data_IF_781343182603
#
_entry.id   IF_781343182603
#
_cell.length_a   1.000
_cell.length_b   1.000
_cell.length_c   1.000
_cell.angle_alpha   90.00
_cell.angle_beta   90.00
_cell.angle_gamma   90.00
#
_symmetry.space_group_name_H-M   'P 1'
#
loop_
_entity.id
_entity.type
_entity.pdbx_description
1 polymer ?
#
# COMPACT_ATOMS: atom_id res chain seq x y z
N UNK A 1 -10.84 -28.75 -2.90
CA UNK A 1 -9.93 -27.69 -2.13
C UNK A 1 -8.81 -28.60 -1.61
N UNK A 2 -7.68 -28.56 -1.53
CA UNK A 2 -6.30 -29.06 -1.14
C UNK A 2 -6.33 -29.56 -0.03
N UNK A 3 -6.60 -28.94 1.07
CA UNK A 3 -6.61 -29.12 2.46
C UNK A 3 -8.08 -28.72 2.92
N UNK A 4 -8.36 -29.49 4.37
CA UNK A 4 -9.75 -29.95 5.08
C UNK A 4 -9.59 -29.15 5.34
N UNK A 5 -9.27 -27.20 6.02
CA UNK A 5 -9.28 -26.60 6.93
C UNK A 5 -8.77 -25.53 5.32
N UNK A 6 -10.40 -24.30 5.32
CA UNK A 6 -10.22 -23.64 4.38
C UNK A 6 -11.24 -22.13 4.81
N UNK A 7 -10.42 -21.16 4.72
CA UNK A 7 -10.91 -19.69 5.43
C UNK A 7 -11.44 -18.87 4.21
N UNK A 8 -12.51 -17.95 4.38
CA UNK A 8 -13.41 -17.49 2.87
C UNK A 8 -14.34 -16.65 3.46
N UNK A 9 -13.38 -15.71 4.27
CA UNK A 9 -14.25 -14.46 4.81
C UNK A 9 -14.00 -12.77 4.07
N UNK A 10 -14.16 -11.90 4.54
CA UNK A 10 -13.73 -10.58 3.86
C UNK A 10 -12.92 -10.55 4.87
N UNK A 11 -11.87 -10.45 3.91
CA UNK A 11 -10.53 -10.27 4.84
C UNK A 11 -9.33 -9.17 3.83
N UNK A 12 -8.79 -8.63 4.26
CA UNK A 12 -7.11 -7.82 3.95
C UNK A 12 -6.50 -8.59 5.26
N UNK A 13 -5.51 -9.17 4.46
CA UNK A 13 -4.72 -9.76 5.31
C UNK A 13 -2.97 -8.95 4.51
N UNK A 14 -2.23 -8.64 6.16
CA UNK A 14 -0.94 -8.35 5.59
C UNK A 14 0.16 -9.30 5.87
N UNK A 15 0.84 -9.64 5.54
CA UNK A 15 2.41 -10.17 5.49
C UNK A 15 3.60 -9.42 5.90
N UNK A 16 3.68 -9.47 7.00
CA UNK A 16 4.74 -8.59 7.27
C UNK A 16 5.89 -9.45 7.71
N UNK A 17 7.29 -9.87 6.78
CA UNK A 17 8.54 -10.58 7.42
C UNK A 17 9.48 -10.03 7.10
N UNK A 18 9.95 -10.32 8.67
CA UNK A 18 11.45 -10.01 9.20
C UNK A 18 12.38 -10.55 8.19
N UNK A 19 13.20 -9.55 7.54
CA UNK A 19 14.26 -9.79 6.85
C UNK A 19 15.84 -9.75 7.12
N UNK A 20 15.58 -9.65 8.78
CA UNK A 20 17.54 -9.15 9.60
C UNK A 20 17.89 -10.59 9.51
N UNK A 21 19.18 -10.31 9.55
CA UNK A 21 20.06 -11.76 9.94
C UNK A 21 19.99 -12.39 10.92
N UNK A 22 19.01 -12.30 11.86
CA UNK A 22 18.67 -13.15 13.02
C UNK A 22 17.67 -14.44 12.41
N UNK A 23 17.37 -14.58 11.44
CA UNK A 23 16.69 -15.41 10.69
C UNK A 23 18.00 -16.17 9.63
N UNK A 24 18.20 -17.04 9.58
CA UNK A 24 19.54 -17.68 8.04
C UNK A 24 19.16 -17.59 7.44
N UNK A 25 18.96 -18.19 6.20
CA UNK A 25 18.47 -17.68 5.25
C UNK A 25 17.60 -19.31 4.80
N UNK A 26 17.86 -19.98 5.68
CA UNK A 26 17.47 -21.59 5.76
C UNK A 26 15.62 -21.11 6.44
N UNK A 27 16.27 -20.52 7.38
CA UNK A 27 14.75 -20.25 8.40
C UNK A 27 13.93 -19.68 7.63
N UNK A 28 14.57 -18.34 6.81
CA UNK A 28 13.85 -17.60 6.24
C UNK A 28 13.10 -18.30 5.09
N UNK A 29 13.41 -19.50 4.15
CA UNK A 29 13.06 -20.62 3.48
C UNK A 29 11.47 -21.05 4.28
N UNK A 30 12.02 -21.28 5.62
CA UNK A 30 10.56 -21.78 6.25
C UNK A 30 9.65 -21.00 6.72
N UNK A 31 9.97 -19.97 6.91
CA UNK A 31 9.32 -18.24 6.58
C UNK A 31 8.32 -18.17 6.00
N UNK A 32 8.87 -18.30 4.29
CA UNK A 32 8.44 -18.44 2.64
C UNK A 32 7.13 -19.66 3.23
N UNK A 33 7.76 -20.53 3.31
CA UNK A 33 7.01 -21.83 3.28
C UNK A 33 6.15 -21.48 4.01
N UNK A 34 5.55 -21.45 5.23
CA UNK A 34 4.82 -20.60 5.91
C UNK A 34 3.62 -20.02 5.59
N UNK A 35 4.38 -18.61 5.23
CA UNK A 35 3.58 -17.34 4.45
C UNK A 35 1.96 -18.59 3.06
N UNK A 36 2.88 -18.89 2.09
CA UNK A 36 2.34 -19.79 1.00
C UNK A 36 1.38 -21.05 1.71
N UNK A 37 1.97 -21.90 2.56
CA UNK A 37 0.95 -22.55 3.64
C UNK A 37 -0.37 -22.37 4.11
N UNK A 38 -0.23 -20.82 4.59
CA UNK A 38 -1.31 -20.40 4.89
C UNK A 38 -2.25 -19.62 3.67
N UNK A 39 -1.22 -18.93 2.65
CA UNK A 39 -2.22 -18.67 1.43
C UNK A 39 -2.84 -19.15 0.62
N UNK A 40 -2.44 -20.74 1.06
CA UNK A 40 -3.17 -22.55 0.50
C UNK A 40 -4.52 -22.50 0.76
N UNK A 41 -4.21 -22.03 2.12
CA UNK A 41 -6.33 -22.18 3.00
C UNK A 41 -6.83 -21.29 2.81
N UNK A 42 -6.24 -20.12 2.75
CA UNK A 42 -7.34 -18.54 2.35
C UNK A 42 -7.61 -18.87 0.58
N UNK A 43 -9.57 -18.20 0.64
CA UNK A 43 -10.03 -18.03 -0.29
C UNK A 43 -9.56 -16.71 -0.79
N UNK A 44 -8.32 -16.51 -1.45
CA UNK A 44 -7.50 -15.38 -2.31
C UNK A 44 -8.81 -14.81 -3.13
N UNK A 45 -9.19 -13.55 -3.43
CA UNK A 45 -9.92 -12.65 -4.44
C UNK A 45 -9.79 -11.68 -4.09
N UNK A 46 -10.22 -10.35 -5.24
CA UNK A 46 -10.53 -9.27 -4.91
C UNK A 46 -12.01 -8.68 -4.41
N UNK A 47 -12.76 -10.35 -4.39
CA UNK A 47 -14.40 -10.15 -3.60
C UNK A 47 -14.03 -10.77 -2.27
N UNK A 48 -13.44 -11.37 -1.86
CA UNK A 48 -13.04 -12.49 -0.69
C UNK A 48 -12.01 -11.69 0.32
N UNK A 49 -10.87 -12.44 0.02
CA UNK A 49 -9.73 -12.63 1.18
C UNK A 49 -8.51 -11.67 0.08
N UNK A 50 -8.14 -10.91 0.28
CA UNK A 50 -7.40 -9.81 -0.55
C UNK A 50 -5.85 -10.18 0.42
N UNK A 51 -4.75 -10.20 0.20
CA UNK A 51 -3.56 -10.28 0.65
C UNK A 51 -2.40 -9.18 -0.05
N UNK A 52 -1.52 -8.98 1.03
CA UNK A 52 -0.39 -8.25 0.82
C UNK A 52 0.98 -8.69 1.34
N UNK A 53 1.93 -9.02 0.82
CA UNK A 53 3.35 -9.25 1.28
C UNK A 53 4.34 -7.60 1.50
N UNK A 54 4.77 -7.59 2.08
CA UNK A 54 6.37 -6.69 2.67
C UNK A 54 7.03 -7.59 3.44
N UNK A 55 8.38 -7.68 2.97
CA UNK A 55 9.48 -8.12 3.69
C UNK A 55 10.27 -6.59 3.79
N UNK A 56 10.93 -6.55 5.41
CA UNK A 56 11.07 -5.96 6.00
C UNK A 56 12.53 -5.72 6.90
N UNK A 57 13.49 -4.76 6.52
CA UNK A 57 14.90 -4.68 7.30
C UNK A 57 15.06 -3.36 7.50
N UNK A 58 16.16 -3.01 7.23
CA UNK A 58 16.18 -1.18 7.09
C UNK A 58 15.07 -0.47 6.07
N UNK A 59 14.24 -1.14 5.63
CA UNK A 59 13.13 -0.36 4.59
C UNK A 59 12.37 -1.28 4.36
N UNK A 60 11.46 -0.93 3.80
CA UNK A 60 9.99 -2.12 3.43
C UNK A 60 9.86 -2.16 1.82
N UNK A 61 10.38 -3.75 1.41
CA UNK A 61 9.91 -4.50 -0.12
C UNK A 61 8.49 -4.84 -0.16
N UNK A 62 7.56 -4.08 -0.94
CA UNK A 62 6.36 -4.63 -1.30
C UNK A 62 6.48 -5.85 -2.63
N UNK A 63 6.11 -6.81 -2.22
CA UNK A 63 6.38 -7.93 -3.31
C UNK A 63 4.31 -8.06 -3.63
N UNK A 64 3.73 -8.49 -3.11
CA UNK A 64 2.46 -7.90 -3.01
C UNK A 64 1.60 -6.66 -2.72
N UNK A 65 0.90 -6.38 -3.79
CA UNK A 65 -0.35 -5.45 -3.09
C UNK A 65 -1.52 -5.96 -2.68
N UNK A 66 -2.69 -5.22 -1.66
CA UNK A 66 -4.15 -5.63 -1.77
C UNK A 66 -4.60 -6.05 -2.72
N UNK A 67 -4.41 -4.93 -3.84
CA UNK A 67 -5.09 -4.34 -5.27
C UNK A 67 -4.50 -5.23 -6.15
N UNK A 68 -3.48 -6.18 -6.35
CA UNK A 68 -3.08 -6.66 -7.47
C UNK A 68 -4.24 -7.63 -7.67
N UNK A 69 -4.28 -8.07 -8.89
CA UNK A 69 -5.45 -8.37 -9.55
C UNK A 69 -4.86 -10.06 -10.40
N UNK A 70 -3.88 -10.66 -9.36
CA UNK A 70 -3.24 -11.69 -10.01
C UNK A 70 -4.22 -13.02 -9.58
N UNK A 71 -3.44 -14.54 -10.79
CA UNK A 71 -4.27 -15.84 -9.96
C UNK A 71 -3.76 -15.96 -8.63
N UNK A 72 -4.29 -16.77 -7.68
CA UNK A 72 -3.74 -17.29 -6.15
C UNK A 72 -2.18 -18.21 -6.29
N UNK A 73 -2.15 -18.70 -7.51
CA UNK A 73 -1.27 -19.45 -7.62
C UNK A 73 0.27 -18.71 -7.86
N UNK A 74 0.54 -17.44 -8.64
CA UNK A 74 1.23 -16.38 -8.89
C UNK A 74 1.32 -16.20 -7.65
N UNK A 75 0.26 -15.48 -6.81
CA UNK A 75 0.67 -14.01 -5.70
C UNK A 75 1.59 -15.77 -4.53
N UNK A 76 1.19 -17.03 -4.62
CA UNK A 76 1.80 -17.92 -4.01
C UNK A 76 3.37 -18.00 -4.63
N UNK A 77 3.72 -18.18 -5.92
CA UNK A 77 4.58 -18.61 -6.62
C UNK A 77 5.83 -17.22 -6.64
N UNK A 78 5.23 -15.91 -6.19
CA UNK A 78 6.03 -14.60 -6.00
C UNK A 78 6.13 -14.97 -4.03
N UNK A 79 5.30 -15.04 -3.50
CA UNK A 79 5.82 -15.23 -1.81
C UNK A 79 7.39 -16.17 -1.86
N UNK A 80 6.64 -17.30 -2.52
CA UNK A 80 7.88 -18.45 -2.62
C UNK A 80 9.71 -17.84 -2.99
N UNK A 81 9.64 -16.93 -3.76
CA UNK A 81 10.52 -16.04 -4.32
C UNK A 81 11.03 -14.93 -3.79
N UNK A 82 10.33 -14.65 -2.33
CA UNK A 82 10.86 -13.38 -1.74
C UNK A 82 12.71 -13.53 -1.72
N UNK A 83 13.45 -12.69 -1.74
CA UNK A 83 14.61 -12.78 -1.36
C UNK A 83 15.18 -12.44 0.19
N UNK A 84 15.88 -13.07 0.58
CA UNK A 84 16.77 -12.84 1.71
C UNK A 84 17.31 -12.07 1.61
N UNK A 85 17.14 -10.68 2.99
CA UNK A 85 18.00 -10.03 3.11
C UNK A 85 19.12 -9.65 3.83
N UNK A 86 18.79 -10.35 4.75
CA UNK A 86 19.45 -10.88 5.98
C UNK A 86 20.40 -9.58 6.34
N UNK A 87 19.63 -8.67 6.42
CA UNK A 87 20.38 -7.25 6.66
C UNK A 87 20.46 -7.06 8.40
N UNK A 88 21.31 -6.12 9.26
CA UNK A 88 21.50 -6.26 10.31
C UNK A 88 20.63 -5.45 11.15
N UNK A 89 19.70 -5.35 10.42
CA UNK A 89 18.43 -4.13 11.19
C UNK A 89 17.30 -4.65 10.33
N UNK A 90 15.85 -4.63 11.42
CA UNK A 90 14.67 -4.70 10.93
C UNK A 90 13.49 -4.35 11.78
N UNK A 91 13.16 -2.92 10.87
CA UNK A 91 12.56 -1.48 11.74
C UNK A 91 10.64 -2.00 11.81
N UNK A 92 10.56 -2.76 12.63
CA UNK A 92 9.36 -2.78 12.96
C UNK A 92 8.43 -1.57 13.50
N UNK A 93 9.64 -0.36 13.71
CA UNK A 93 8.24 0.96 13.20
C UNK A 93 8.17 1.45 11.72
N UNK A 94 9.31 1.26 11.18
CA UNK A 94 8.84 1.58 9.40
C UNK A 94 7.98 1.07 9.09
N UNK A 95 8.08 -0.72 8.76
CA UNK A 95 6.82 -1.42 7.91
C UNK A 95 5.25 -1.04 9.43
N UNK A 96 5.53 -0.33 10.11
CA UNK A 96 4.45 -0.64 10.69
C UNK A 96 3.84 1.01 10.00
N UNK A 97 4.50 1.78 10.17
CA UNK A 97 4.44 3.15 9.43
C UNK A 97 4.35 3.15 8.18
N UNK A 98 4.48 1.98 7.28
CA UNK A 98 4.56 1.81 5.75
C UNK A 98 2.78 1.00 5.83
N UNK A 99 2.48 0.02 6.60
CA UNK A 99 1.39 -0.33 7.03
C UNK A 99 0.53 0.70 6.52
N UNK A 100 0.59 1.52 7.74
CA UNK A 100 -0.45 2.49 8.53
C UNK A 100 -0.76 3.55 7.36
N UNK A 101 0.02 4.00 6.63
CA UNK A 101 0.00 5.32 5.35
C UNK A 101 0.01 4.54 4.08
N UNK A 102 0.54 3.36 3.68
CA UNK A 102 0.60 3.07 2.06
C UNK A 102 -0.06 2.05 2.18
N UNK A 103 -0.49 0.92 2.78
CA UNK A 103 -1.23 -0.69 2.99
C UNK A 103 -2.82 -0.24 3.16
N UNK A 104 -2.65 0.51 4.25
CA UNK A 104 -3.83 1.31 4.65
C UNK A 104 -4.20 2.51 4.78
N UNK A 105 -3.56 3.42 3.48
CA UNK A 105 -3.80 4.81 3.83
C UNK A 105 -5.60 5.09 3.16
N UNK A 106 -5.74 4.73 2.51
CA UNK A 106 -7.30 5.00 1.88
C UNK A 106 -7.91 2.97 2.48
N UNK A 107 -9.31 3.75 3.09
CA UNK A 107 -9.99 2.62 3.13
C UNK A 107 -10.65 2.42 2.39
N UNK A 108 -10.98 1.28 1.31
CA UNK A 108 -11.28 1.61 -0.05
C UNK A 108 -12.10 0.15 0.46
N UNK A 109 -12.12 -0.62 1.38
CA UNK A 109 -13.15 -1.83 1.65
C UNK A 109 -14.01 -2.31 3.38
N UNK A 110 -14.79 -0.94 2.97
CA UNK A 110 -15.03 -0.90 4.58
C UNK A 110 -15.53 -2.29 5.35
N UNK A 111 -16.21 -2.77 4.53
CA UNK A 111 -16.81 -4.43 5.04
C UNK A 111 -16.33 -5.09 5.16
N UNK A 112 -14.69 -5.16 5.13
CA UNK A 112 -13.53 -6.67 5.28
C UNK A 112 -13.08 -5.89 6.57
N UNK A 113 -13.05 -7.03 7.35
CA UNK A 113 -11.55 -6.80 8.80
C UNK A 113 -10.58 -6.68 8.09
N UNK A 114 -9.35 -6.16 8.25
CA UNK A 114 -8.34 -5.69 8.21
C UNK A 114 -6.88 -6.25 9.23
N UNK A 115 -6.13 -6.94 9.13
CA UNK A 115 -5.03 -7.85 9.88
C UNK A 115 -4.07 -7.90 9.19
N UNK A 116 -3.05 -7.51 9.97
CA UNK A 116 -1.42 -7.31 10.04
C UNK A 116 -0.59 -9.12 10.62
N UNK A 117 -0.46 -9.73 9.97
CA UNK A 117 0.25 -10.79 10.64
C UNK A 117 1.60 -10.29 10.30
N UNK A 118 2.01 -9.78 11.78
CA UNK A 118 3.68 -9.47 11.72
C UNK A 118 4.58 -10.15 12.58
N UNK A 119 5.37 -11.24 10.98
CA UNK A 119 6.81 -12.28 11.72
C UNK A 119 7.64 -11.46 12.02
N UNK A 120 7.92 -11.74 13.02
CA UNK A 120 9.12 -11.30 14.01
C UNK A 120 10.44 -11.77 14.45
N UNK A 121 11.57 -11.99 14.20
CA UNK A 121 12.67 -12.87 14.69
C UNK A 121 13.44 -12.02 15.28
N UNK A 122 13.69 -10.44 15.44
CA UNK A 122 14.80 -9.69 15.82
C UNK A 122 14.05 -8.52 16.58
N UNK A 123 15.25 -8.18 17.30
CA UNK A 123 14.87 -6.50 18.53
C UNK A 123 15.35 -5.30 17.23
N UNK A 124 14.17 -4.52 17.26
CA UNK A 124 14.60 -3.09 16.59
C UNK A 124 15.31 -2.57 17.31
N UNK A 125 16.66 -1.81 16.67
CA UNK A 125 17.41 -1.55 17.37
C UNK A 125 17.18 0.34 17.55
N UNK A 126 16.13 0.80 16.86
CA UNK A 126 15.79 2.05 17.19
C UNK A 126 14.88 2.50 18.33
N UNK A 127 15.42 3.34 19.20
CA UNK A 127 14.70 3.17 20.70
C UNK A 127 13.68 4.04 20.98
N UNK A 128 13.01 4.02 20.10
CA UNK A 128 11.65 5.22 19.56
C UNK A 128 10.28 4.46 20.07
N UNK A 129 9.96 4.53 21.13
CA UNK A 129 8.95 3.54 21.59
C UNK A 129 7.67 4.51 21.50
N UNK A 130 8.28 5.94 21.68
CA UNK A 130 7.07 6.84 21.22
C UNK A 130 6.72 6.82 20.01
N UNK A 131 7.19 6.71 18.67
CA UNK A 131 6.84 6.74 17.23
C UNK A 131 5.58 5.13 17.09
N UNK A 132 6.12 4.13 17.58
CA UNK A 132 5.39 3.19 17.38
C UNK A 132 3.83 3.09 18.32
N UNK A 133 4.04 3.72 19.34
CA UNK A 133 2.77 4.01 20.12
C UNK A 133 1.49 4.79 18.98
N UNK A 134 2.11 5.50 18.13
CA UNK A 134 1.62 6.48 17.32
C UNK A 134 1.04 5.59 16.10
N UNK A 135 1.59 4.90 15.87
CA UNK A 135 1.25 4.26 14.43
C UNK A 135 0.94 3.68 14.76
N UNK A 136 0.47 2.23 15.97
CA UNK A 136 -0.42 1.62 16.80
C UNK A 136 -1.59 1.87 16.91
N UNK A 137 -1.69 3.23 17.36
CA UNK A 137 -2.83 3.99 17.60
C UNK A 137 -3.89 4.72 16.30
N UNK A 138 -2.85 4.51 15.42
CA UNK A 138 -3.43 4.98 14.03
C UNK A 138 -3.54 3.89 13.35
N UNK A 139 -3.28 2.50 13.39
CA UNK A 139 -3.98 1.40 13.21
C UNK A 139 -5.13 1.12 13.71
N UNK A 140 -5.02 0.81 14.98
CA UNK A 140 -6.82 1.09 15.88
C UNK A 140 -7.45 1.89 15.83
N UNK A 141 -7.29 2.83 14.99
CA UNK A 141 -8.21 4.03 14.96
C UNK A 141 -9.16 3.38 13.47
N UNK A 142 -8.03 3.21 12.29
CA UNK A 142 -8.53 2.18 11.23
C UNK A 142 -9.20 0.83 11.39
N UNK A 143 -9.09 0.62 12.67
CA UNK A 143 -9.96 -0.91 13.07
C UNK A 143 -9.20 -2.01 12.34
N UNK A 144 -7.60 -1.76 12.29
CA UNK A 144 -6.33 -2.98 12.01
C UNK A 144 -6.14 -3.26 12.91
N UNK A 145 -6.17 -4.90 12.94
CA UNK A 145 -5.68 -5.42 13.93
C UNK A 145 -4.37 -6.44 13.65
N UNK A 146 -3.42 -6.39 14.65
CA UNK A 146 -2.29 -6.56 14.54
C UNK A 146 -2.07 -7.57 15.31
N UNK A 147 -1.67 -9.31 14.66
CA UNK A 147 -1.03 -10.32 15.32
C UNK A 147 0.56 -10.43 15.23
N UNK A 148 0.76 -10.14 16.29
CA UNK A 148 2.40 -10.56 16.65
C UNK A 148 2.65 -12.09 16.37
N UNK A 149 3.43 -12.19 15.69
CA UNK A 149 3.96 -13.94 15.88
C UNK A 149 5.74 -13.83 16.23
N UNK A 150 5.87 -13.43 17.24
CA UNK A 150 7.39 -13.67 17.96
C UNK A 150 8.15 -14.54 17.77
N UNK A 151 9.14 -14.83 17.13
CA UNK A 151 10.39 -16.17 17.28
C UNK A 151 11.42 -15.72 17.76
N UNK A 152 11.87 -16.24 19.01
CA UNK A 152 12.68 -16.34 20.44
C UNK A 152 13.43 -16.88 19.66
N UNK A 153 14.86 -16.60 19.98
CA UNK A 153 15.03 -16.15 21.43
C UNK A 153 15.20 -14.25 20.80
N UNK A 154 15.58 -14.13 19.68
CA UNK A 154 15.25 -13.15 19.70
C UNK A 154 14.68 -11.46 19.17
N UNK A 155 13.44 -12.37 19.02
CA UNK A 155 12.06 -10.93 18.63
C UNK A 155 11.77 -10.29 20.16
N UNK A 156 11.43 -9.03 19.51
CA UNK A 156 11.37 -8.04 20.28
C UNK A 156 10.33 -8.50 21.45
N UNK A 157 9.79 -9.10 22.57
CA UNK A 157 9.46 -8.98 23.38
C UNK A 157 8.47 -8.07 24.17
N UNK A 158 8.91 -7.02 24.18
CA UNK A 158 8.40 -5.76 24.86
C UNK A 158 7.59 -5.56 24.08
N UNK A 159 7.98 -4.96 22.50
CA UNK A 159 7.26 -4.39 21.52
C UNK A 159 6.16 -5.37 21.20
N UNK A 160 6.64 -6.78 21.38
CA UNK A 160 4.98 -7.28 20.96
C UNK A 160 4.27 -7.31 22.10
N UNK A 161 4.49 -7.40 23.78
CA UNK A 161 3.14 -7.16 24.37
C UNK A 161 2.66 -5.37 24.33
N UNK A 162 3.42 -4.72 23.99
CA UNK A 162 3.29 -3.16 23.83
C UNK A 162 1.85 -3.30 22.32
N UNK A 163 1.71 -4.60 21.66
CA UNK A 163 0.88 -4.62 20.64
C UNK A 163 -0.08 -5.22 20.87
N UNK A 164 -0.18 -6.16 22.14
CA UNK A 164 -1.33 -6.78 22.31
C UNK A 164 -1.76 -5.82 23.49
N UNK A 165 -1.40 -5.03 24.22
CA UNK A 165 -2.17 -3.60 24.86
C UNK A 165 -3.15 -2.95 24.17
N UNK A 166 -2.97 -2.61 22.96
CA UNK A 166 -3.17 -1.50 21.83
C UNK A 166 -4.96 -1.92 22.18
N UNK A 167 -5.33 -3.25 21.77
CA UNK A 167 -6.71 -3.85 21.47
C UNK A 167 -6.71 -5.41 22.01
N UNK A 168 -7.54 -5.93 22.39
CA UNK A 168 -8.35 -7.16 22.68
C UNK A 168 -7.93 -8.05 21.50
N UNK A 169 -7.91 -7.73 20.35
CA UNK A 169 -8.09 -9.00 19.15
C UNK A 169 -6.55 -8.60 18.89
N UNK A 170 -5.26 -8.35 19.32
CA UNK A 170 -4.05 -8.04 18.96
C UNK A 170 -3.64 -9.40 19.67
N UNK A 171 -3.91 -10.48 19.45
CA UNK A 171 -3.33 -11.58 20.38
C UNK A 171 -1.80 -12.10 19.59
N UNK A 172 -0.93 -12.47 20.46
CA UNK A 172 0.82 -12.67 20.13
C UNK A 172 0.73 -14.19 20.44
N UNK A 173 1.18 -14.74 19.11
CA UNK A 173 1.82 -16.22 19.24
C UNK A 173 3.04 -16.06 19.26
N UNK A 174 3.65 -16.75 20.42
CA UNK A 174 5.07 -16.97 20.98
C UNK A 174 5.79 -18.10 20.10
N UNK A 175 6.74 -17.98 19.69
CA UNK A 175 7.25 -19.41 19.23
C UNK A 175 9.01 -19.36 19.65
N UNK A 176 9.38 -20.55 19.82
CA UNK A 176 10.56 -21.00 20.14
C UNK A 176 11.44 -21.20 19.29
N UNK A 177 11.20 -21.22 17.68
CA UNK A 177 11.69 -21.26 16.62
C UNK A 177 10.75 -21.36 15.39
N UNK A 178 11.25 -21.36 13.80
CA UNK A 178 10.68 -21.15 12.30
C UNK A 178 9.89 -22.14 12.24
N UNK A 179 10.16 -23.43 13.13
CA UNK A 179 9.84 -24.72 12.79
C UNK A 179 8.32 -25.13 13.56
N UNK A 180 7.79 -24.24 14.24
CA UNK A 180 7.26 -24.61 15.15
C UNK A 180 6.03 -23.36 14.56
N UNK A 181 5.93 -22.71 13.14
CA UNK A 181 4.91 -22.13 12.62
C UNK A 181 4.17 -23.14 11.75
N UNK A 182 4.47 -24.27 11.43
CA UNK A 182 3.55 -25.33 10.54
C UNK A 182 2.73 -26.17 11.61
N UNK A 183 3.32 -26.13 13.03
CA UNK A 183 2.57 -26.57 13.67
C UNK A 183 1.26 -25.61 14.47
N UNK A 184 1.73 -24.34 14.76
CA UNK A 184 0.50 -23.43 15.15
C UNK A 184 -0.30 -22.36 13.62
N UNK A 185 0.02 -22.90 12.44
CA UNK A 185 -0.54 -22.23 11.57
C UNK A 185 -1.93 -22.41 11.15
N UNK A 186 -2.90 -23.71 11.57
CA UNK A 186 -4.13 -23.99 11.64
C UNK A 186 -4.85 -22.91 13.11
N UNK A 187 -4.55 -23.15 14.49
CA UNK A 187 -4.47 -22.19 15.17
C UNK A 187 -4.56 -20.42 14.69
N UNK A 188 -3.14 -20.01 13.93
CA UNK A 188 -3.69 -18.96 13.54
C UNK A 188 -4.22 -18.21 12.45
N UNK A 189 -4.40 -19.25 11.64
CA UNK A 189 -4.94 -18.98 10.92
C UNK A 189 -7.16 -19.31 11.02
N UNK A 190 -6.98 -20.07 12.26
CA UNK A 190 -8.67 -19.93 12.73
C UNK A 190 -8.85 -18.96 13.71
N UNK A 191 -7.60 -17.68 14.24
CA UNK A 191 -7.77 -17.04 15.28
C UNK A 191 -8.13 -15.63 14.13
N UNK A 192 -7.63 -15.84 12.97
CA UNK A 192 -7.65 -14.18 12.26
C UNK A 192 -8.83 -14.29 11.32
N UNK A 193 -9.27 -15.99 10.78
CA UNK A 193 -10.24 -16.17 10.55
C UNK A 193 -11.85 -15.71 10.77
N UNK A 194 -11.79 -16.01 12.16
CA UNK A 194 -13.17 -15.88 13.39
C UNK A 194 -13.20 -14.36 13.58
N UNK A 195 -12.40 -13.52 13.10
CA UNK A 195 -12.17 -12.27 13.37
C UNK A 195 -12.75 -11.47 12.34
N UNK A 196 -12.91 -12.29 11.13
CA UNK A 196 -13.59 -11.26 9.70
C UNK A 196 -15.19 -12.08 9.42
N UNK A 197 -15.73 -11.02 9.08
CA UNK A 197 -17.02 -11.46 8.94
C UNK A 197 -17.44 -12.09 7.52
N UNK A 198 -18.49 -12.70 7.45
CA UNK A 198 -18.95 -13.72 7.03
C UNK A 198 -19.31 -12.86 5.48
N UNK A 199 -18.66 -13.71 3.98
CA UNK A 199 -19.59 -12.87 3.35
C UNK A 199 -21.21 -12.75 2.75
N UNK A 200 -21.72 -11.56 3.41
CA UNK A 200 -23.10 -11.22 2.91
C UNK A 200 -23.74 -12.42 1.78
N UNK A 201 -24.76 -13.13 1.38
CA UNK A 201 -25.48 -14.18 0.82
C UNK A 201 -25.83 -13.13 -0.19
N UNK A 202 -25.70 -13.60 -1.75
CA UNK A 202 -26.09 -12.68 -2.26
C UNK A 202 -27.76 -12.35 -2.07
N UNK A 203 -28.22 -11.11 -1.80
CA UNK A 203 -29.53 -10.78 -1.81
C UNK A 203 -30.55 -11.15 -3.04
N UNK A 204 -31.62 -12.42 -2.05
CA UNK A 204 -32.30 -12.99 -2.79
C UNK A 204 -33.26 -11.74 -3.09
N UNK A 205 -32.96 -11.56 -4.58
CA UNK A 205 -33.92 -10.14 -5.27
C UNK A 205 -35.63 -11.27 -4.53
N UNK A 206 -36.43 -10.24 -3.92
CA UNK A 206 -37.49 -10.73 -3.87
C UNK A 206 -38.10 -10.93 -4.84
N UNK A 207 -38.81 -11.88 -4.72
CA UNK A 207 -39.84 -12.65 -6.14
C UNK A 207 -40.49 -11.70 -6.89
N UNK A 208 -40.67 -11.95 -7.98
CA UNK A 208 -41.43 -10.93 -8.99
C UNK A 208 -42.68 -10.68 -8.72
N UNK A 209 -43.09 -9.38 -8.11
CA UNK A 209 -44.44 -8.89 -8.53
C UNK A 209 -44.83 -9.16 -9.50
N UNK A 210 -45.97 -9.43 -9.55
CA UNK A 210 -46.71 -9.28 -11.39
C UNK A 210 -46.85 -8.09 -11.22
N UNK A 211 -46.53 -7.32 -12.23
CA UNK A 211 -47.20 -5.53 -12.22
C UNK A 211 -48.33 -6.08 -13.41
N UNK A 212 -49.29 -5.78 -13.11
CA UNK A 212 -50.23 -5.44 -14.09
C UNK A 212 -50.07 -4.50 -14.84
N UNK A 213 -49.89 -4.36 -16.21
CA UNK A 213 -49.85 -3.27 -17.34
C UNK A 213 -50.43 -2.05 -17.27
N UNK A 214 -50.05 -1.09 -16.53
CA UNK A 214 -51.08 0.45 -16.91
C UNK A 214 -50.09 1.35 -17.97
N UNK A 215 -50.44 2.07 -18.62
CA UNK A 215 -49.73 2.41 -19.67
C UNK A 215 -49.46 3.66 -19.84
N UNK A 216 -47.81 4.14 -19.91
CA UNK A 216 -47.86 5.60 -19.87
C UNK A 216 -46.91 6.53 -18.69
N UNK A 217 -45.58 6.29 -18.38
CA UNK A 217 -45.42 7.92 -18.82
C UNK A 217 -43.44 7.79 -19.11
N UNK A 218 -43.13 8.64 -19.91
CA UNK A 218 -41.80 8.14 -20.08
C UNK A 218 -40.91 8.55 -19.94
N UNK A 219 -40.00 7.72 -20.23
CA UNK A 219 -38.09 8.50 -20.51
C UNK A 219 -37.71 8.52 -19.10
N UNK A 220 -37.19 7.65 -18.13
CA UNK A 220 -36.20 8.03 -17.42
C UNK A 220 -35.55 7.40 -17.04
N UNK A 221 -34.70 7.77 -17.83
CA UNK A 221 -33.04 7.11 -18.02
C UNK A 221 -31.83 6.48 -16.36
N UNK A 222 -32.49 5.23 -15.94
CA UNK A 222 -31.49 5.50 -14.87
C UNK A 222 -29.87 5.61 -15.15
N UNK A 223 -29.42 6.48 -14.44
CA UNK A 223 -28.01 6.77 -14.16
C UNK A 223 -27.46 5.19 -14.24
N UNK A 224 -26.40 4.52 -14.66
CA UNK A 224 -25.75 4.01 -14.77
C UNK A 224 -25.13 3.82 -13.38
N UNK A 225 -24.98 2.85 -12.32
CA UNK A 225 -23.89 3.03 -11.69
C UNK A 225 -22.30 3.68 -11.37
N UNK A 226 -22.59 4.99 -11.05
CA UNK A 226 -21.30 6.05 -11.34
C UNK A 226 -20.44 4.88 -10.23
N UNK A 227 -19.30 4.71 -11.01
CA UNK A 227 -17.76 4.56 -10.27
C UNK A 227 -17.52 5.31 -9.23
N UNK A 228 -17.91 5.01 -7.97
CA UNK A 228 -17.21 6.16 -6.95
C UNK A 228 -15.61 6.42 -7.85
N UNK A 229 -15.39 7.56 -8.18
CA UNK A 229 -14.33 8.27 -8.84
C UNK A 229 -13.28 8.61 -7.39
N UNK A 230 -12.28 8.16 -7.63
CA UNK A 230 -11.43 8.27 -6.65
C UNK A 230 -11.37 10.03 -7.05
N UNK A 231 -11.42 10.86 -5.87
CA UNK A 231 -10.92 12.25 -5.91
C UNK A 231 -9.23 12.56 -5.10
N UNK A 232 -8.40 12.76 -5.95
CA UNK A 232 -7.08 12.80 -5.52
C UNK A 232 -6.70 13.89 -6.13
N UNK A 233 -5.23 14.84 -5.74
CA UNK A 233 -4.41 15.46 -6.07
C UNK A 233 -3.41 14.99 -6.40
N UNK A 234 -2.60 14.86 -7.28
CA UNK A 234 -1.15 14.38 -7.59
C UNK A 234 -0.17 14.94 -8.39
N UNK A 235 0.72 15.10 -7.43
CA UNK A 235 2.29 15.74 -8.10
C UNK A 235 2.88 14.81 -8.89
N UNK A 236 3.85 14.70 -9.83
CA UNK A 236 4.21 13.60 -10.33
C UNK A 236 5.81 15.05 -10.37
N UNK A 237 6.71 14.28 -10.27
CA UNK A 237 7.83 15.03 -10.01
C UNK A 237 9.13 14.17 -10.40
N UNK A 238 9.31 15.02 -11.79
CA UNK A 238 10.42 13.86 -12.40
C UNK A 238 12.21 14.65 -12.41
N UNK A 239 13.13 13.69 -12.33
CA UNK A 239 14.53 14.49 -11.87
C UNK A 239 14.83 14.56 -13.52
N UNK A 240 15.20 15.76 -13.87
CA UNK A 240 15.42 16.51 -15.09
C UNK A 240 17.18 16.80 -14.88
N UNK A 241 17.92 16.25 -14.61
CA UNK A 241 19.24 16.68 -14.27
C UNK A 241 20.00 16.13 -15.36
N UNK A 242 21.69 16.36 -15.49
CA UNK A 242 22.60 15.84 -16.40
C UNK A 242 22.63 14.67 -15.91
N UNK A 243 22.72 14.52 -14.74
CA UNK A 243 22.97 12.73 -14.29
C UNK A 243 22.01 11.70 -15.27
N UNK A 244 20.95 12.11 -15.25
CA UNK A 244 19.90 11.20 -15.89
C UNK A 244 19.92 11.52 -17.69
N UNK A 245 20.37 12.59 -18.18
CA UNK A 245 20.22 12.70 -19.25
C UNK A 245 18.96 13.28 -20.29
N UNK A 246 19.10 13.51 -21.08
CA UNK A 246 17.79 13.38 -22.06
C UNK A 246 17.24 12.18 -22.22
N UNK A 247 18.21 11.26 -22.92
CA UNK A 247 16.86 9.86 -23.23
C UNK A 247 16.87 9.25 -22.03
N UNK A 248 16.86 9.13 -20.75
CA UNK A 248 16.31 8.69 -19.60
C UNK A 248 15.75 9.37 -19.28
N UNK A 249 15.39 10.90 -19.24
CA UNK A 249 14.43 11.69 -18.71
C UNK A 249 13.40 11.52 -19.96
N UNK A 250 13.53 11.03 -20.81
CA UNK A 250 12.10 10.55 -22.22
C UNK A 250 11.46 9.11 -21.64
N UNK A 251 12.52 8.74 -21.33
CA UNK A 251 12.08 7.35 -20.26
C UNK A 251 11.00 7.59 -19.02
N UNK A 252 11.51 8.56 -17.98
CA UNK A 252 10.48 8.79 -17.28
C UNK A 252 9.45 9.38 -17.77
N UNK A 253 9.06 10.24 -18.92
CA UNK A 253 8.35 10.78 -19.48
C UNK A 253 7.05 9.76 -19.91
N UNK A 254 7.77 8.75 -20.87
CA UNK A 254 6.79 7.69 -20.85
C UNK A 254 6.09 6.67 -20.00
N UNK A 255 6.88 6.39 -19.33
CA UNK A 255 6.53 6.08 -17.62
C UNK A 255 5.16 7.11 -16.98
N UNK A 256 5.31 8.25 -17.15
CA UNK A 256 4.69 8.77 -16.72
C UNK A 256 3.22 8.64 -17.31
N UNK A 257 3.45 9.02 -18.78
CA UNK A 257 2.04 8.92 -19.36
C UNK A 257 1.78 8.10 -19.73
N UNK A 258 2.22 6.46 -19.51
CA UNK A 258 1.48 4.97 -19.04
C UNK A 258 0.98 5.20 -17.85
N UNK A 259 1.29 6.17 -16.91
CA UNK A 259 0.55 5.96 -15.46
C UNK A 259 -0.57 6.51 -16.06
N UNK A 260 -0.40 8.20 -16.31
CA UNK A 260 -1.65 8.72 -16.21
C UNK A 260 -2.80 8.35 -17.70
N UNK A 261 -2.11 7.41 -18.02
CA UNK A 261 -3.18 6.54 -19.09
C UNK A 261 -3.93 5.73 -18.34
N UNK A 262 -3.92 4.88 -17.48
CA UNK A 262 -4.49 4.30 -16.58
C UNK A 262 -4.65 4.63 -15.40
N UNK A 263 -4.98 6.21 -14.90
CA UNK A 263 -5.29 6.47 -13.82
C UNK A 263 -7.14 7.39 -14.08
N UNK A 264 -7.65 7.53 -13.10
CA UNK A 264 -9.27 8.23 -13.61
C UNK A 264 -8.81 9.52 -13.62
N UNK A 265 -8.18 10.21 -14.13
CA UNK A 265 -8.24 11.48 -14.53
C UNK A 265 -9.26 12.27 -14.92
N UNK A 266 -9.69 13.60 -14.36
CA UNK A 266 -11.07 14.04 -15.15
C UNK A 266 -11.06 15.03 -13.80
N UNK A 267 -12.22 16.34 -14.02
CA UNK A 267 -12.69 17.42 -13.55
C UNK A 267 -13.47 16.84 -12.30
N UNK A 268 -13.77 16.17 -12.06
CA UNK A 268 -14.83 15.43 -10.51
C UNK A 268 -14.22 14.23 -9.94
N UNK A 269 -13.08 13.79 -10.48
CA UNK A 269 -11.60 12.44 -10.11
C UNK A 269 -10.30 13.25 -9.96
N UNK A 270 -9.44 12.73 -10.40
CA UNK A 270 -8.31 12.75 -10.31
C UNK A 270 -7.68 14.24 -10.76
N UNK A 271 -7.16 14.72 -10.06
CA UNK A 271 -6.18 16.34 -10.44
C UNK A 271 -4.60 15.96 -10.81
N UNK A 272 -3.93 16.38 -11.49
CA UNK A 272 -2.35 16.25 -11.81
C UNK A 272 -1.83 17.71 -12.08
N UNK A 273 -0.41 17.80 -11.58
CA UNK A 273 0.46 18.83 -11.22
C UNK A 273 1.83 17.80 -12.09
N UNK A 274 2.88 18.50 -13.10
CA UNK A 274 3.89 17.89 -13.29
C UNK A 274 4.76 18.81 -13.37
N UNK A 275 6.08 18.18 -12.39
CA UNK A 275 7.22 19.06 -12.30
C UNK A 275 8.26 18.29 -12.58
N UNK A 276 9.11 19.26 -12.88
CA UNK A 276 10.51 18.83 -13.61
C UNK A 276 11.86 19.47 -12.37
N UNK A 277 12.70 18.64 -12.14
CA UNK A 277 13.58 19.16 -10.66
C UNK A 277 14.72 18.82 -11.14
N UNK A 278 16.01 19.91 -11.12
CA UNK A 278 17.37 19.71 -11.14
C UNK A 278 17.82 20.34 -10.11
N UNK A 279 18.83 21.42 -10.50
CA UNK A 279 19.21 22.47 -10.28
C UNK A 279 17.96 23.71 -9.22
N UNK A 280 17.25 23.73 -9.91
CA UNK A 280 15.65 24.65 -9.96
C UNK A 280 14.53 23.80 -10.38
N UNK A 281 13.54 23.85 -10.09
CA UNK A 281 12.12 23.64 -9.97
C UNK A 281 11.08 23.94 -11.49
N UNK A 282 10.78 23.34 -12.06
CA UNK A 282 10.24 23.65 -13.34
C UNK A 282 8.80 22.72 -13.26
N UNK A 283 7.85 23.98 -13.19
CA UNK A 283 6.34 23.60 -13.41
C UNK A 283 6.08 23.01 -15.27
N UNK A 284 5.71 22.26 -15.09
CA UNK A 284 5.31 21.95 -16.84
C UNK A 284 3.89 21.70 -16.47
N UNK A 285 3.01 21.28 -15.46
CA UNK A 285 1.70 21.56 -15.48
C UNK A 285 1.08 21.36 -14.17
N UNK A 286 0.30 22.49 -13.90
CA UNK A 286 -0.56 22.78 -12.66
C UNK A 286 -1.78 21.88 -12.59
N UNK A 287 -2.15 21.68 -11.32
CA UNK A 287 -4.30 21.64 -10.66
C UNK A 287 -5.17 22.80 -11.51
N UNK A 288 -4.81 23.72 -12.04
CA UNK A 288 -5.40 24.80 -12.54
C UNK A 288 -5.66 25.07 -13.95
N UNK A 289 -4.81 23.49 -14.47
CA UNK A 289 -5.07 23.83 -15.88
C UNK A 289 -6.44 23.20 -16.07
N UNK A 290 -6.83 22.50 -17.48
CA UNK A 290 -7.71 21.57 -17.90
C UNK A 290 -7.55 20.24 -17.35
N UNK A 291 -8.24 19.54 -16.53
CA UNK A 291 -8.03 18.01 -15.32
C UNK A 291 -8.80 16.87 -16.70
N UNK A 292 -8.56 17.61 -18.30
CA UNK A 292 -8.89 16.40 -18.79
C UNK A 292 -7.55 15.34 -19.11
N UNK A 293 -7.83 13.94 -18.99
CA UNK A 293 -6.75 12.85 -19.62
C UNK A 293 -6.00 13.30 -20.66
N UNK A 294 -6.96 14.03 -21.54
CA UNK A 294 -6.20 13.99 -23.15
C UNK A 294 -5.31 15.06 -23.27
N UNK A 295 -5.78 16.39 -22.39
CA UNK A 295 -4.74 17.38 -22.52
C UNK A 295 -3.98 17.27 -21.44
N UNK A 296 -3.91 16.94 -20.31
CA UNK A 296 -2.83 16.22 -19.46
C UNK A 296 -2.00 15.49 -20.53
N UNK A 297 -2.25 14.49 -20.78
CA UNK A 297 -0.55 13.62 -22.12
C UNK A 297 -0.58 14.42 -23.20
N UNK A 298 -1.51 15.32 -23.80
CA UNK A 298 -0.81 16.27 -25.11
C UNK A 298 -0.15 17.43 -24.51
N UNK A 299 0.15 17.82 -22.77
CA UNK A 299 1.37 18.28 -22.72
C UNK A 299 2.41 17.76 -22.04
N UNK A 300 1.92 16.45 -21.72
CA UNK A 300 3.24 15.77 -21.01
C UNK A 300 3.79 15.31 -21.93
N UNK A 301 3.46 14.67 -23.33
CA UNK A 301 4.78 14.62 -24.62
C UNK A 301 5.19 15.90 -25.17
N UNK A 302 5.07 17.13 -24.98
CA UNK A 302 5.58 18.20 -25.16
C UNK A 302 6.51 18.64 -24.07
N UNK A 303 6.47 17.89 -23.19
CA UNK A 303 7.47 18.17 -21.65
C UNK A 303 9.15 18.12 -22.35
N UNK A 304 9.76 18.99 -22.15
CA UNK A 304 11.13 19.31 -22.88
C UNK A 304 12.44 19.24 -21.28
N UNK A 305 13.29 18.36 -21.73
CA UNK A 305 14.27 18.05 -21.37
C UNK A 305 15.34 18.97 -20.71
N UNK A 306 15.12 19.82 -19.47
CA UNK A 306 15.87 21.02 -18.81
C UNK A 306 17.50 20.84 -18.76
N UNK A 307 17.92 20.22 -18.18
CA UNK A 307 19.07 19.72 -17.97
C UNK A 307 19.39 20.35 -16.35
N UNK A 308 20.27 20.13 -15.60
CA UNK A 308 20.89 20.56 -14.29
C UNK A 308 22.00 20.08 -13.65
N UNK A 309 23.46 20.90 -13.48
CA UNK A 309 24.37 20.05 -12.91
C UNK A 309 23.98 19.60 -11.59
N UNK A 310 22.73 19.62 -10.66
CA UNK A 310 22.57 19.26 -9.53
C UNK A 310 21.19 18.84 -9.28
N UNK A 311 20.83 17.56 -8.52
CA UNK A 311 19.70 16.85 -7.73
C UNK A 311 19.20 17.70 -6.54
N UNK A 312 18.47 18.63 -6.55
CA UNK A 312 18.02 19.52 -5.73
C UNK A 312 16.70 19.31 -4.85
N UNK A 313 16.46 18.23 -4.88
CA UNK A 313 15.66 16.80 -3.60
C UNK A 313 15.04 17.74 -2.93
N UNK A 314 15.69 18.03 -1.90
CA UNK A 314 15.19 18.81 -0.49
C UNK A 314 14.73 20.56 -1.19
N UNK A 315 14.69 21.02 -2.29
CA UNK A 315 14.18 21.84 -2.87
C UNK A 315 12.59 21.19 -3.90
N UNK A 316 12.98 20.86 -4.56
CA UNK A 316 11.70 19.94 -4.84
C UNK A 316 10.32 20.00 -3.81
N UNK A 317 11.06 19.32 -2.84
CA UNK A 317 9.52 18.35 -1.92
C UNK A 317 9.62 19.97 -1.25
N UNK A 318 10.15 20.96 -0.87
CA UNK A 318 10.12 21.98 -0.40
C UNK A 318 8.64 22.83 -1.08
N UNK A 319 9.03 23.11 -2.12
CA UNK A 319 8.42 23.91 -3.48
C UNK A 319 6.96 22.89 -3.51
N UNK A 320 6.90 21.80 -3.15
CA UNK A 320 5.79 21.06 -3.30
C UNK A 320 4.84 21.55 -2.54
N UNK A 321 5.51 21.34 -0.91
CA UNK A 321 4.63 21.36 0.19
C UNK A 321 4.20 23.35 0.53
N UNK A 322 5.17 23.50 -0.58
CA UNK A 322 4.61 25.61 -0.10
C UNK A 322 3.67 25.89 -1.26
N UNK A 323 3.96 25.50 -2.29
CA UNK A 323 3.15 25.69 -3.75
C UNK A 323 2.54 24.90 -4.11
N UNK A 324 2.93 23.89 -4.46
CA UNK A 324 2.29 23.20 -5.90
C UNK A 324 0.79 22.32 -4.74
N UNK A 325 0.30 22.03 -3.80
CA UNK A 325 -0.41 21.83 -2.47
C UNK A 325 -1.01 23.40 -2.13
N UNK A 326 -1.83 24.27 -2.48
CA UNK A 326 -2.02 25.47 -2.53
C UNK A 326 -3.58 25.84 -3.36
N UNK A 327 -4.49 26.08 -2.80
CA UNK A 327 -5.60 26.24 -3.02
C UNK A 327 -5.35 27.51 -4.47
N UNK A 328 -4.81 28.05 -3.83
CA UNK A 328 -4.29 29.38 -5.46
C UNK A 328 -3.76 28.64 -6.70
N UNK A 329 -3.18 27.44 -6.50
CA UNK A 329 -2.93 26.37 -7.94
C UNK A 329 -3.64 25.19 -8.37
N UNK A 330 -4.90 25.20 -7.20
CA UNK A 330 -6.21 24.69 -7.84
C UNK A 330 -6.00 23.24 -6.95
N UNK A 331 -5.07 22.92 -5.71
CA UNK A 331 -5.28 22.04 -4.82
C UNK A 331 -6.95 22.15 -4.19
N UNK A 332 -7.54 20.95 -4.05
CA UNK A 332 -8.62 20.98 -3.55
C UNK A 332 -8.45 20.54 -2.21
N UNK A 333 -8.92 21.44 -1.16
CA UNK A 333 -8.85 20.71 0.81
C UNK A 333 -9.17 19.64 0.61
N UNK A 334 -11.02 19.10 0.07
CA UNK A 334 -11.38 17.63 0.35
C UNK A 334 -10.74 16.72 -0.25
N UNK A 335 -9.54 16.67 -1.43
CA UNK A 335 -8.96 15.92 -2.16
C UNK A 335 -7.78 15.52 -1.15
N UNK A 336 -7.30 14.03 -0.77
CA UNK A 336 -6.19 13.75 -0.24
C UNK A 336 -4.79 14.44 -1.71
N UNK A 337 -3.55 14.11 -1.03
CA UNK A 337 -2.49 14.89 -2.12
C UNK A 337 -1.51 13.90 -1.82
N UNK A 338 -0.90 13.54 -2.94
CA UNK A 338 -0.39 12.50 -2.82
C UNK A 338 1.27 13.07 -3.73
N UNK A 339 2.32 12.68 -3.89
CA UNK A 339 3.45 12.53 -4.25
C UNK A 339 3.76 11.00 -5.22
N UNK A 340 4.70 12.02 -6.08
CA UNK A 340 5.11 10.19 -6.96
C UNK A 340 6.24 10.82 -7.34
N UNK A 341 7.60 10.96 -6.84
CA UNK A 341 9.04 11.54 -7.79
C UNK A 341 9.51 10.23 -8.02
N UNK A 342 10.36 10.32 -9.23
CA UNK A 342 11.55 9.59 -10.56
C UNK A 342 12.30 10.57 -9.64
N UNK A 343 13.19 9.54 -9.08
CA UNK A 343 14.78 9.72 -9.16
C UNK A 343 15.68 8.72 -9.07
N UNK A 344 17.02 9.19 -9.76
CA UNK A 344 17.90 8.36 -10.12
C UNK A 344 19.49 8.76 -9.47
N UNK A 345 18.76 9.72 -8.83
CA UNK A 345 20.42 10.17 -8.60
C UNK A 345 20.22 10.87 -6.88
N UNK A 346 21.07 10.19 -6.15
CA UNK A 346 21.35 10.96 -4.44
C UNK A 346 21.18 12.64 -5.16
N UNK A 347 20.38 12.86 -2.92
CA UNK A 347 20.01 14.80 -3.23
C UNK A 347 21.15 14.98 -3.15
N UNK A 348 21.75 16.44 -4.15
CA UNK A 348 22.61 17.52 -3.93
C UNK A 348 22.47 18.27 -2.91
N UNK A 349 21.31 18.15 -2.48
CA UNK A 349 20.85 19.17 -1.23
C UNK A 349 20.52 18.76 0.59
N UNK A 350 19.93 19.43 1.11
CA UNK A 350 19.40 18.62 2.46
C UNK A 350 18.65 18.58 2.33
N UNK A 351 17.81 17.52 2.52
CA UNK A 351 16.72 17.16 2.50
C UNK A 351 16.21 17.65 4.22
N UNK A 352 15.09 18.42 4.54
CA UNK A 352 14.92 18.41 5.87
C UNK A 352 13.75 18.57 5.72
N UNK A 353 13.21 17.86 7.13
CA UNK A 353 12.06 17.50 7.71
C UNK A 353 11.03 19.29 7.73
N UNK A 354 10.15 19.19 6.52
CA UNK A 354 9.27 20.39 6.79
C UNK A 354 8.30 19.79 8.36
N UNK A 355 7.75 21.16 9.20
CA UNK A 355 7.86 21.25 10.65
C UNK A 355 6.13 20.78 10.53
#
# INVERSE_FOLDING_TARGET
>A
PLHDFYCSKLLDLVFLMDGSSKLSEAEFEVLKAFVVSVMERLHISQKRIRVALVEYHEGSHSYIELKDRKRPSELRRIAGQVKYAGSNVASTNEVLKYTLFQVFGNIDRPEASRIVLLLTASQDPTRGTRNLIRYLQGLKKKKVIVIPVGIEPHANLKQIQLIEKQAPENKAFRLSSVYELEQRRDEIISYFCDLAPEPSPPTKLPATAQVTVSPGISGVTFPAPTRSSMVLDVVFVLEGSDKVGEANFNWSKQFLEEVIRQMDVGQDSIHVTVLQYSYVVTVEYTFSEAQSKADILQHVQKIQYQGGNRTNTGLALQYISEHSFSTSQGDREQAPNLVYMVTANPASDEIKRLP
#
